data_IF_242058053926
#
_entry.id   IF_242058053926
#
_cell.length_a   1.000
_cell.length_b   1.000
_cell.length_c   1.000
_cell.angle_alpha   90.00
_cell.angle_beta   90.00
_cell.angle_gamma   90.00
#
_symmetry.space_group_name_H-M   'P 1'
#
loop_
_entity.id
_entity.type
_entity.pdbx_description
1 polymer ?
#
# COMPACT_ATOMS: atom_id res chain seq x y z
N UNK A 1 -11.10 -5.35 -5.04
CA UNK A 1 -10.98 -4.03 -4.21
C UNK A 1 -10.10 -4.94 -2.72
N UNK A 2 -8.88 -3.82 -2.68
CA UNK A 2 -8.17 -4.87 -1.86
C UNK A 2 -7.90 -3.98 -0.36
N UNK A 3 -8.18 -4.31 0.31
CA UNK A 3 -8.19 -3.39 2.01
C UNK A 3 -7.04 -3.27 2.98
N UNK A 4 -6.64 -2.36 3.12
CA UNK A 4 -5.49 -2.10 4.12
C UNK A 4 -5.86 -2.06 5.50
N UNK A 5 -4.74 -2.95 6.04
CA UNK A 5 -5.38 -3.11 7.52
C UNK A 5 -4.24 -2.79 8.19
N UNK A 6 -4.17 -2.13 9.35
CA UNK A 6 -2.98 -2.09 10.55
C UNK A 6 -3.08 -2.46 11.50
N UNK A 7 -2.10 -2.68 12.45
CA UNK A 7 -2.21 -3.21 13.93
C UNK A 7 -3.08 -2.81 14.85
N UNK A 8 -3.16 -1.53 14.55
CA UNK A 8 -4.52 -0.61 15.40
C UNK A 8 -5.75 -0.87 14.91
N UNK A 9 -6.24 -1.57 14.16
CA UNK A 9 -7.30 -1.98 13.57
C UNK A 9 -8.49 -2.59 14.15
N UNK A 10 -7.26 -3.81 14.67
CA UNK A 10 -8.29 -4.67 15.38
C UNK A 10 -7.81 -5.26 16.87
N UNK A 11 -8.79 -5.17 18.02
CA UNK A 11 -8.51 -5.26 19.53
C UNK A 11 -7.95 -6.74 19.23
N UNK A 12 -8.56 -7.70 18.14
CA UNK A 12 -7.54 -8.93 18.19
C UNK A 12 -7.69 -9.67 17.33
N UNK A 13 -7.48 -10.91 16.87
CA UNK A 13 -6.82 -11.35 15.48
C UNK A 13 -8.00 -12.20 15.36
N UNK A 14 -9.32 -12.40 15.39
CA UNK A 14 -10.29 -13.16 15.74
C UNK A 14 -11.66 -12.18 14.97
N UNK A 15 -11.16 -10.72 15.66
CA UNK A 15 -12.03 -9.83 15.08
C UNK A 15 -11.89 -9.71 13.64
N UNK A 16 -10.66 -9.51 12.96
CA UNK A 16 -9.96 -9.10 11.95
C UNK A 16 -10.64 -10.62 11.23
N UNK A 17 -10.79 -12.13 11.57
CA UNK A 17 -11.33 -12.98 10.48
C UNK A 17 -12.78 -13.18 10.67
N UNK A 18 -13.32 -12.53 11.56
CA UNK A 18 -14.87 -12.79 11.20
C UNK A 18 -14.85 -11.10 9.91
N UNK A 19 -14.02 -10.55 10.67
CA UNK A 19 -14.66 -9.04 9.54
C UNK A 19 -14.34 -10.40 7.90
N UNK A 20 -13.16 -11.09 7.79
CA UNK A 20 -12.93 -11.32 6.77
C UNK A 20 -14.26 -12.07 5.77
N UNK A 21 -14.62 -13.35 6.91
CA UNK A 21 -15.11 -14.46 6.59
C UNK A 21 -16.89 -13.36 6.36
N UNK A 22 -17.19 -12.85 6.84
CA UNK A 22 -18.47 -11.72 7.05
C UNK A 22 -18.42 -10.85 5.24
N UNK A 23 -17.19 -10.58 4.71
CA UNK A 23 -17.16 -9.87 3.84
C UNK A 23 -16.10 -10.32 2.29
N UNK A 24 -16.72 -10.30 1.26
CA UNK A 24 -15.75 -10.91 0.28
C UNK A 24 -14.89 -10.03 0.04
N UNK A 25 -13.98 -9.89 0.79
CA UNK A 25 -12.64 -9.72 0.87
C UNK A 25 -11.42 -10.15 -0.07
N UNK A 26 -11.12 -10.12 -1.06
CA UNK A 26 -9.98 -10.50 -1.84
C UNK A 26 -8.69 -10.38 -1.76
N UNK A 27 -8.69 -9.74 -1.00
CA UNK A 27 -7.18 -9.07 -0.23
C UNK A 27 -7.14 -8.25 1.13
N UNK A 28 -5.99 -8.51 1.30
CA UNK A 28 -5.81 -7.36 2.74
C UNK A 28 -3.97 -6.89 2.51
N UNK A 29 -4.17 -5.85 2.78
CA UNK A 29 -2.60 -5.22 3.05
C UNK A 29 -2.36 -5.18 4.78
N UNK A 30 -0.80 -5.98 5.31
CA UNK A 30 -0.75 -5.73 6.49
C UNK A 30 0.47 -4.79 6.74
N UNK A 31 0.43 -3.73 7.13
CA UNK A 31 0.84 -3.09 7.17
C UNK A 31 2.28 -3.02 8.47
N UNK A 32 3.41 -2.77 8.48
CA UNK A 32 4.55 -3.13 8.75
C UNK A 32 4.99 -1.62 9.83
N UNK A 33 4.16 -1.20 11.55
CA UNK A 33 4.09 0.14 12.36
C UNK A 33 5.31 -0.29 13.42
N UNK A 34 5.94 -1.70 13.63
CA UNK A 34 6.75 -1.70 14.52
C UNK A 34 8.33 -2.27 13.59
N UNK A 35 9.38 -1.88 14.77
CA UNK A 35 10.35 -2.64 13.84
C UNK A 35 10.83 -4.08 14.13
N UNK A 36 9.84 -4.85 14.49
CA UNK A 36 9.68 -6.00 14.77
C UNK A 36 9.33 -6.90 13.93
N UNK A 37 9.51 -8.45 13.02
CA UNK A 37 8.97 -8.63 11.90
C UNK A 37 8.21 -9.15 12.45
N UNK A 38 7.03 -8.52 13.20
CA UNK A 38 5.58 -9.01 13.82
C UNK A 38 4.72 -9.53 12.58
N UNK A 39 4.91 -8.66 11.80
CA UNK A 39 3.76 -8.44 10.54
C UNK A 39 4.08 -9.77 9.49
N UNK A 40 5.10 -10.52 9.06
CA UNK A 40 5.10 -12.00 8.25
C UNK A 40 4.72 -13.02 9.44
N UNK A 41 4.76 -13.15 10.58
CA UNK A 41 4.31 -13.87 11.75
C UNK A 41 2.84 -13.94 11.75
N UNK A 42 2.36 -12.43 11.82
CA UNK A 42 0.59 -12.05 11.51
C UNK A 42 0.27 -12.78 10.31
N UNK A 43 1.31 -12.18 9.27
CA UNK A 43 -0.12 -13.13 8.23
C UNK A 43 0.24 -14.09 7.79
N UNK A 44 0.84 -15.16 8.50
CA UNK A 44 0.63 -16.12 8.51
C UNK A 44 0.17 -17.33 9.18
N UNK A 45 -0.29 -16.32 10.41
CA UNK A 45 -1.40 -16.61 11.68
C UNK A 45 -2.56 -16.66 10.90
N UNK A 46 -2.95 -15.61 10.53
CA UNK A 46 -4.00 -15.21 9.19
C UNK A 46 -3.94 -16.35 8.34
N UNK A 47 -3.78 -16.31 7.47
CA UNK A 47 -3.32 -17.54 6.48
C UNK A 47 -3.89 -18.95 7.18
N UNK A 48 -3.52 -19.55 8.22
CA UNK A 48 -3.36 -20.60 8.86
C UNK A 48 -4.66 -21.04 9.28
N UNK A 49 -5.43 -19.70 10.11
CA UNK A 49 -6.73 -19.79 10.30
C UNK A 49 -7.90 -19.36 9.37
N UNK A 50 -7.57 -18.87 8.50
CA UNK A 50 -8.63 -18.59 7.30
C UNK A 50 -8.86 -20.20 6.58
N UNK A 51 -9.90 -20.15 6.08
CA UNK A 51 -11.24 -21.64 5.77
C UNK A 51 -11.05 -21.14 4.38
N UNK A 52 -10.59 -19.78 3.63
CA UNK A 52 -11.06 -19.47 2.54
C UNK A 52 -9.73 -18.58 1.76
N UNK A 53 -9.88 -18.76 0.70
CA UNK A 53 -8.50 -18.06 -0.22
C UNK A 53 -8.95 -16.08 0.46
N UNK A 54 -7.80 -15.81 0.72
CA UNK A 54 -7.51 -14.27 0.89
C UNK A 54 -6.55 -14.42 0.22
N UNK A 55 -5.84 -13.03 -0.68
CA UNK A 55 -4.65 -12.86 -0.47
C UNK A 55 -4.31 -11.63 0.63
N UNK A 56 -2.66 -12.02 0.89
CA UNK A 56 -2.35 -11.21 1.96
C UNK A 56 -0.91 -10.41 1.59
N UNK A 57 -1.12 -9.04 1.58
CA UNK A 57 0.51 -8.04 0.82
C UNK A 57 1.03 -7.79 2.20
N UNK A 58 2.03 -7.94 2.32
CA UNK A 58 2.86 -7.32 3.33
C UNK A 58 3.14 -6.06 2.84
N UNK A 59 3.24 -4.73 3.93
CA UNK A 59 3.71 -3.59 3.09
C UNK A 59 4.72 -3.66 4.06
N UNK A 60 6.02 -3.29 3.62
CA UNK A 60 7.20 -2.87 4.41
C UNK A 60 7.57 -1.82 4.12
N UNK A 61 7.61 -0.61 5.57
CA UNK A 61 7.98 0.61 5.11
C UNK A 61 9.36 0.81 5.65
N UNK A 62 10.50 1.01 5.00
CA UNK A 62 11.82 1.53 5.05
C UNK A 62 11.76 2.72 6.01
N UNK A 63 11.16 3.78 6.09
CA UNK A 63 11.07 4.87 7.32
C UNK A 63 10.57 4.28 8.88
N UNK A 64 10.11 2.81 9.53
CA UNK A 64 10.03 2.05 10.25
C UNK A 64 10.82 1.01 10.37
N UNK A 65 11.65 0.34 9.77
CA UNK A 65 12.58 -0.03 9.68
C UNK A 65 14.26 0.82 9.71
N UNK A 66 13.73 1.81 9.73
CA UNK A 66 15.19 2.51 9.25
C UNK A 66 16.38 2.30 10.44
N UNK A 67 17.28 2.14 10.04
CA UNK A 67 18.54 2.07 10.79
C UNK A 67 19.67 2.72 10.12
N UNK A 68 20.72 3.16 10.98
CA UNK A 68 21.68 4.15 10.90
C UNK A 68 22.61 3.91 9.68
N UNK A 69 22.96 3.23 9.27
CA UNK A 69 24.09 2.63 8.01
C UNK A 69 22.94 1.96 6.51
N UNK A 70 23.72 2.09 5.49
CA UNK A 70 22.76 1.89 4.75
C UNK A 70 23.11 -0.07 4.57
N UNK A 71 24.24 -0.38 4.85
CA UNK A 71 24.80 -1.98 5.24
C UNK A 71 23.60 -2.77 6.66
N UNK A 72 23.50 -2.02 7.64
CA UNK A 72 22.38 -2.30 8.31
C UNK A 72 20.95 -2.48 7.61
N UNK A 73 20.38 -1.59 6.77
CA UNK A 73 19.63 -1.33 6.40
C UNK A 73 19.06 -2.33 4.77
N UNK A 74 19.99 -3.02 4.70
CA UNK A 74 20.46 -3.93 3.25
C UNK A 74 20.38 -5.20 4.19
N UNK A 75 21.50 -5.70 5.01
CA UNK A 75 21.19 -6.60 6.12
C UNK A 75 19.96 -7.27 6.53
N UNK A 76 19.04 -6.05 7.32
CA UNK A 76 17.39 -5.81 7.69
C UNK A 76 16.34 -6.51 6.59
N UNK A 77 16.60 -5.83 5.19
CA UNK A 77 15.89 -6.11 4.20
C UNK A 77 16.26 -7.53 3.49
N UNK A 78 17.19 -8.06 3.89
CA UNK A 78 17.40 -9.11 2.86
C UNK A 78 17.41 -10.31 3.97
N UNK A 79 17.57 -9.87 5.21
CA UNK A 79 16.68 -10.98 6.21
C UNK A 79 15.04 -11.04 6.07
N UNK A 80 14.27 -9.97 6.19
CA UNK A 80 12.92 -9.87 5.97
C UNK A 80 12.56 -10.62 4.75
N UNK A 81 13.37 -10.61 3.31
CA UNK A 81 13.10 -11.65 1.96
C UNK A 81 12.86 -12.85 2.54
N UNK A 82 14.59 -13.08 3.22
CA UNK A 82 14.49 -14.50 3.29
C UNK A 82 13.22 -15.14 4.43
N UNK A 83 12.76 -14.22 5.18
CA UNK A 83 12.03 -15.21 6.10
C UNK A 83 10.17 -15.02 5.20
N UNK A 84 10.05 -14.47 4.56
CA UNK A 84 9.18 -13.83 3.41
C UNK A 84 8.84 -15.37 2.41
N UNK A 85 10.21 -15.92 1.98
CA UNK A 85 10.55 -16.81 1.02
C UNK A 85 10.33 -17.88 1.94
N UNK A 86 10.65 -18.60 3.24
CA UNK A 86 11.00 -19.27 4.03
C UNK A 86 9.45 -19.30 4.50
N UNK A 87 7.98 -18.79 4.55
CA UNK A 87 6.80 -18.12 5.29
C UNK A 87 5.97 -18.10 3.85
N UNK A 88 6.77 -18.43 2.44
CA UNK A 88 5.75 -18.52 1.31
C UNK A 88 4.74 -17.42 1.76
N UNK A 89 5.24 -16.08 1.39
CA UNK A 89 4.54 -14.85 1.34
C UNK A 89 5.31 -14.28 0.13
N UNK A 90 4.99 -14.38 -0.92
CA UNK A 90 4.92 -13.37 -2.01
C UNK A 90 5.05 -12.35 -2.59
N UNK A 91 3.84 -11.65 -1.58
CA UNK A 91 3.10 -9.59 -2.50
C UNK A 91 3.71 -8.99 -1.06
N UNK A 92 4.77 -8.81 -1.87
CA UNK A 92 5.35 -7.29 -0.64
C UNK A 92 4.74 -5.90 -1.55
N UNK A 93 4.77 -4.72 -0.95
CA UNK A 93 4.42 -3.39 -1.48
C UNK A 93 5.65 -2.88 -0.25
N UNK A 94 6.64 -2.30 -1.17
CA UNK A 94 7.55 -1.49 -0.49
C UNK A 94 7.72 0.33 -0.57
N UNK A 95 7.88 0.69 0.50
CA UNK A 95 7.08 2.04 0.55
C UNK A 95 8.51 3.10 1.29
N UNK A 96 8.98 4.28 1.05
CA UNK A 96 10.10 4.38 1.58
C UNK A 96 9.45 5.49 3.18
N UNK A 97 8.71 5.91 2.67
CA UNK A 97 7.97 6.98 3.77
C UNK A 97 8.94 8.26 4.30
N UNK A 98 9.05 8.71 4.90
CA UNK A 98 9.99 10.07 5.13
C UNK A 98 11.15 8.89 6.40
N UNK A 99 12.29 8.54 5.93
CA UNK A 99 13.00 7.86 6.72
C UNK A 99 14.03 8.97 7.34
N UNK A 100 14.17 8.31 8.88
CA UNK A 100 15.06 9.40 9.47
C UNK A 100 16.21 9.04 8.63
N UNK A 101 16.49 7.86 8.07
CA UNK A 101 18.19 7.63 7.62
C UNK A 101 17.96 7.78 5.63
N UNK A 102 17.60 8.64 4.91
CA UNK A 102 17.41 8.76 3.82
C UNK A 102 18.30 7.71 2.43
N UNK A 103 19.21 6.86 3.07
CA UNK A 103 20.78 6.93 2.22
C UNK A 103 19.68 5.01 1.49
N UNK A 104 18.83 4.43 2.44
CA UNK A 104 18.05 3.60 1.93
C UNK A 104 16.66 3.87 1.84
N UNK A 105 16.23 3.62 0.60
CA UNK A 105 14.65 4.38 -0.26
C UNK A 105 14.34 2.89 -0.97
N UNK A 106 13.17 2.87 -1.13
CA UNK A 106 12.40 2.05 -1.85
C UNK A 106 12.87 1.29 -3.50
N UNK A 107 13.61 2.46 -3.73
CA UNK A 107 14.68 2.28 -5.24
C UNK A 107 15.94 1.15 -4.81
N UNK A 108 16.49 1.84 -3.73
CA UNK A 108 17.61 0.94 -3.52
C UNK A 108 17.35 -0.84 -3.05
N UNK A 109 15.98 -0.68 -1.98
CA UNK A 109 15.76 -1.67 -1.50
C UNK A 109 15.17 -2.93 -2.65
N UNK A 110 14.89 -2.40 -3.33
CA UNK A 110 14.39 -3.05 -4.90
C UNK A 110 15.43 -3.67 -5.99
N UNK A 111 16.52 -2.73 -6.02
CA UNK A 111 17.64 -3.03 -6.23
C UNK A 111 18.40 -4.33 -5.77
N UNK A 112 18.90 -4.40 -4.43
CA UNK A 112 19.09 -4.89 -3.60
C UNK A 112 18.39 -6.42 -3.47
N UNK A 113 16.88 -6.30 -3.80
CA UNK A 113 16.13 -7.27 -3.63
C UNK A 113 16.06 -8.66 -4.67
N UNK A 114 16.62 -7.69 -6.20
CA UNK A 114 17.29 -8.75 -7.59
C UNK A 114 17.96 -9.77 -7.21
N UNK A 115 18.25 -9.95 -6.29
CA UNK A 115 19.13 -11.16 -5.56
C UNK A 115 18.68 -12.25 -5.66
N UNK A 116 17.09 -12.04 -5.36
CA UNK A 116 16.05 -13.25 -5.07
C UNK A 116 15.16 -13.18 -6.10
N UNK A 117 15.04 -12.70 -7.42
CA UNK A 117 14.27 -12.69 -8.28
C UNK A 117 13.56 -14.02 -8.85
N UNK A 118 14.54 -14.87 -8.20
CA UNK A 118 13.80 -16.65 -9.17
C UNK A 118 13.05 -17.11 -7.82
N UNK A 119 12.83 -16.45 -6.51
CA UNK A 119 11.86 -17.19 -5.43
C UNK A 119 10.93 -16.64 -5.76
N UNK A 120 10.32 -15.93 -6.82
CA UNK A 120 9.21 -15.64 -7.04
C UNK A 120 7.93 -14.36 -6.27
N UNK A 121 8.84 -13.76 -5.68
CA UNK A 121 8.29 -12.63 -5.20
C UNK A 121 7.93 -11.57 -6.02
N UNK A 122 6.82 -11.11 -5.53
CA UNK A 122 6.34 -9.68 -6.30
C UNK A 122 5.96 -8.34 -5.43
N UNK A 123 7.14 -7.37 -6.14
CA UNK A 123 7.17 -6.17 -5.60
C UNK A 123 5.69 -5.51 -6.07
N UNK A 124 4.88 -4.76 -5.28
CA UNK A 124 4.63 -3.51 -4.93
C UNK A 124 5.19 -1.98 -4.75
N UNK A 125 5.05 -0.92 -5.38
CA UNK A 125 5.38 0.43 -5.37
C UNK A 125 4.56 1.38 -5.12
N UNK A 126 5.16 2.62 -4.33
CA UNK A 126 4.07 3.66 -3.84
C UNK A 126 4.33 4.59 -5.62
N UNK A 127 3.38 5.52 -6.04
CA UNK A 127 3.34 6.27 -7.12
C UNK A 127 2.46 7.66 -6.71
N UNK A 128 3.05 8.64 -6.55
CA UNK A 128 2.07 10.02 -6.19
C UNK A 128 2.00 10.69 -7.09
N UNK A 129 0.91 10.66 -7.59
CA UNK A 129 0.52 11.75 -9.17
C UNK A 129 0.13 13.18 -8.35
N UNK A 130 0.23 12.89 -7.42
CA UNK A 130 -0.26 14.32 -6.63
C UNK A 130 1.09 15.52 -6.04
N UNK A 131 2.47 15.35 -6.33
CA UNK A 131 3.10 15.84 -6.48
C UNK A 131 3.80 16.29 -7.72
N UNK A 132 5.28 16.59 -7.69
CA UNK A 132 5.88 16.97 -9.11
C UNK A 132 6.20 15.48 -10.19
N UNK A 133 5.03 15.80 -10.76
CA UNK A 133 4.76 14.95 -11.75
C UNK A 133 6.11 14.27 -12.71
N UNK A 134 6.95 14.97 -12.81
CA UNK A 134 7.67 14.66 -13.50
C UNK A 134 9.41 13.79 -12.79
N UNK A 135 9.08 14.53 -11.79
CA UNK A 135 10.53 13.83 -10.91
C UNK A 135 9.58 12.51 -10.37
N UNK A 136 8.20 11.99 -9.80
CA UNK A 136 7.58 10.76 -9.79
C UNK A 136 7.65 9.94 -10.80
N UNK A 137 7.31 10.21 -11.80
CA UNK A 137 7.71 9.83 -13.36
C UNK A 137 8.55 8.88 -13.49
N UNK A 138 9.62 9.97 -13.38
CA UNK A 138 10.99 9.29 -13.26
C UNK A 138 11.85 8.35 -12.49
N UNK A 139 11.48 8.59 -11.24
CA UNK A 139 11.10 7.44 -9.90
C UNK A 139 10.38 6.27 -9.90
N UNK A 140 9.64 6.36 -10.21
CA UNK A 140 8.50 5.43 -11.15
C UNK A 140 9.24 4.27 -11.91
N UNK A 141 9.79 5.02 -13.18
CA UNK A 141 10.18 4.57 -14.13
C UNK A 141 11.35 3.56 -13.55
N UNK A 142 12.09 4.02 -12.65
CA UNK A 142 13.66 3.91 -12.44
C UNK A 142 13.22 2.03 -11.42
N UNK A 143 11.80 2.62 -10.86
CA UNK A 143 11.63 1.32 -10.00
C UNK A 143 10.97 0.19 -10.82
N UNK A 144 10.74 0.69 -11.94
CA UNK A 144 9.70 -0.59 -12.80
C UNK A 144 10.97 -1.12 -13.56
N UNK A 145 12.41 -0.21 -14.11
CA UNK A 145 13.51 -0.63 -14.77
C UNK A 145 14.14 -1.92 -13.96
N UNK A 146 13.91 -1.91 -12.69
CA UNK A 146 14.38 -2.97 -11.74
C UNK A 146 13.45 -4.49 -12.47
N UNK A 147 12.62 -4.77 -12.86
CA UNK A 147 12.38 -6.18 -13.60
C UNK A 147 11.47 -6.47 -12.72
N UNK A 148 11.13 -6.40 -11.49
CA UNK A 148 10.86 -7.27 -10.33
C UNK A 148 9.32 -6.62 -9.78
N UNK A 149 9.31 -5.23 -9.94
CA UNK A 149 7.90 -4.97 -9.85
C UNK A 149 6.83 -5.00 -10.81
N UNK A 150 5.53 -6.01 -9.83
CA UNK A 150 4.36 -5.87 -10.69
C UNK A 150 3.30 -5.36 -10.33
N UNK A 151 3.36 -3.83 -9.58
CA UNK A 151 2.03 -3.62 -9.24
C UNK A 151 2.63 -2.22 -8.41
N UNK A 152 1.66 -1.69 -9.09
CA UNK A 152 1.74 0.42 -8.79
C UNK A 152 0.65 0.63 -7.93
N UNK A 153 0.76 1.70 -6.63
CA UNK A 153 -0.13 1.82 -5.23
C UNK A 153 0.23 3.39 -5.85
N UNK A 154 -0.98 3.71 -6.35
CA UNK A 154 -1.68 5.65 -6.63
C UNK A 154 -1.47 5.48 -4.83
N UNK A 155 -0.89 6.61 -4.67
CA UNK A 155 -1.13 7.40 -3.64
C UNK A 155 -2.25 8.41 -3.61
N UNK A 156 -2.71 8.48 -1.84
CA UNK A 156 -3.95 8.96 -1.82
C UNK A 156 -4.22 10.65 -1.89
N UNK A 157 -5.18 10.95 -2.34
CA UNK A 157 -5.48 12.56 -3.05
C UNK A 157 -6.63 12.76 -3.53
N UNK A 158 -6.98 13.71 -3.55
CA UNK A 158 -8.10 13.90 -4.58
C UNK A 158 -8.58 15.08 -5.43
N UNK A 159 -7.29 15.01 -6.24
CA UNK A 159 -6.63 15.73 -7.65
C UNK A 159 -7.42 15.04 -8.82
N UNK A 160 -8.40 15.09 -9.24
CA UNK A 160 -9.03 13.92 -10.64
C UNK A 160 -8.03 14.10 -11.67
N UNK A 161 -7.71 15.47 -11.86
CA UNK A 161 -6.68 15.62 -13.00
C UNK A 161 -5.31 15.44 -12.88
N UNK A 162 -5.15 15.19 -11.73
CA UNK A 162 -3.56 14.55 -11.66
C UNK A 162 -3.57 12.86 -11.95
N UNK A 163 -4.58 12.31 -11.15
CA UNK A 163 -4.84 10.78 -11.00
C UNK A 163 -5.04 10.55 -12.75
N UNK A 164 -5.74 11.25 -13.15
CA UNK A 164 -5.85 10.87 -14.49
C UNK A 164 -5.03 10.59 -15.13
N UNK A 165 -4.11 11.80 -15.20
CA UNK A 165 -2.50 11.79 -15.81
C UNK A 165 -1.73 11.16 -15.26
N UNK A 166 -1.86 10.63 -14.07
CA UNK A 166 -0.99 9.66 -13.51
C UNK A 166 -1.04 7.81 -14.05
N UNK A 167 -2.36 7.55 -14.17
CA UNK A 167 -3.05 6.29 -14.77
C UNK A 167 -2.84 6.24 -16.42
N UNK A 168 -2.90 7.50 -17.03
CA UNK A 168 -2.75 7.19 -17.80
C UNK A 168 -1.00 7.19 -18.85
N UNK A 169 -0.18 7.88 -18.08
CA UNK A 169 0.94 7.15 -18.00
C UNK A 169 1.63 5.91 -17.58
N UNK A 170 0.68 5.82 -16.44
CA UNK A 170 1.25 4.44 -16.30
C UNK A 170 0.71 3.39 -17.39
N UNK A 171 -0.50 3.27 -18.00
CA UNK A 171 -1.13 2.60 -18.79
C UNK A 171 -0.65 2.87 -20.02
N UNK A 172 -0.36 3.78 -20.32
CA UNK A 172 0.51 3.95 -21.75
C UNK A 172 1.95 3.45 -21.81
N UNK A 173 2.89 3.43 -20.53
CA UNK A 173 4.54 2.86 -20.67
C UNK A 173 4.71 1.70 -19.72
N UNK A 174 3.62 1.38 -19.05
CA UNK A 174 3.66 -0.10 -18.17
C UNK A 174 2.47 -0.76 -18.06
N UNK A 175 2.01 -0.91 -18.81
CA UNK A 175 0.39 -1.67 -19.46
C UNK A 175 0.09 -2.94 -18.72
N UNK A 176 1.13 -3.53 -18.62
CA UNK A 176 1.25 -5.30 -17.98
C UNK A 176 1.53 -4.96 -15.91
N UNK A 177 1.28 -4.09 -15.95
CA UNK A 177 1.56 -3.55 -14.29
C UNK A 177 0.17 -3.73 -13.34
N UNK A 178 -0.07 -4.34 -12.77
CA UNK A 178 -1.23 -4.03 -11.95
C UNK A 178 -1.56 -2.58 -11.07
N UNK A 179 -2.32 -2.10 -11.17
CA UNK A 179 -3.00 -0.54 -10.75
C UNK A 179 -3.94 -0.17 -9.29
N UNK A 180 -3.31 0.11 -8.39
CA UNK A 180 -3.88 0.07 -7.22
C UNK A 180 -4.12 1.26 -7.05
N UNK A 181 -5.41 2.00 -7.17
CA UNK A 181 -5.75 3.44 -6.56
C UNK A 181 -6.32 3.84 -5.06
N UNK A 182 -5.67 4.15 -4.02
CA UNK A 182 -6.03 4.37 -3.09
C UNK A 182 -6.73 5.52 -2.68
N UNK A 183 -8.13 4.91 -1.85
CA UNK A 183 -9.34 5.76 -1.19
C UNK A 183 -9.00 6.12 0.19
N UNK A 184 -9.09 6.76 1.07
CA UNK A 184 -9.56 6.82 2.53
C UNK A 184 -11.15 6.47 3.19
N UNK A 185 -11.07 5.55 3.39
CA UNK A 185 -12.09 5.53 4.41
C UNK A 185 -13.06 6.52 5.13
N UNK A 186 -13.89 7.52 4.30
CA UNK A 186 -14.42 8.73 4.90
C UNK A 186 -14.88 8.03 6.65
N UNK A 187 -15.34 7.09 6.84
CA UNK A 187 -15.94 6.57 8.12
C UNK A 187 -15.18 5.95 9.02
N UNK A 188 -14.12 6.20 8.77
CA UNK A 188 -13.05 5.69 9.79
C UNK A 188 -12.26 6.25 10.66
N UNK A 189 -11.74 6.03 11.84
CA UNK A 189 -11.04 6.75 13.00
C UNK A 189 -9.87 7.39 12.51
N UNK A 190 -8.79 6.89 11.43
CA UNK A 190 -8.52 7.46 10.70
C UNK A 190 -8.03 9.01 9.58
N UNK A 191 -9.82 8.51 9.10
CA UNK A 191 -10.49 9.89 8.82
C UNK A 191 -9.97 11.30 9.69
N UNK A 192 -10.96 10.84 10.49
CA UNK A 192 -10.52 12.12 11.77
C UNK A 192 -9.06 12.30 12.28
N UNK A 193 -8.31 11.06 12.11
CA UNK A 193 -7.13 11.52 12.80
C UNK A 193 -6.46 12.55 11.42
N UNK A 194 -6.56 12.08 10.23
CA UNK A 194 -6.12 12.53 9.13
C UNK A 194 -6.41 13.98 8.84
N UNK A 195 -7.46 14.03 9.29
CA UNK A 195 -8.12 15.98 9.60
C UNK A 195 -7.33 16.84 10.52
N UNK A 196 -6.71 16.19 11.44
CA UNK A 196 -6.08 17.02 12.62
C UNK A 196 -4.65 17.46 12.20
N UNK A 197 -3.84 16.09 11.74
CA UNK A 197 -2.63 15.83 10.92
C UNK A 197 -2.58 15.20 9.66
N UNK A 198 -2.62 15.93 8.99
CA UNK A 198 -2.52 15.61 7.53
C UNK A 198 -0.96 14.84 7.12
N UNK A 199 -1.08 13.69 6.49
CA UNK A 199 -0.18 12.78 6.16
C UNK A 199 1.22 13.38 5.18
N UNK A 200 2.16 13.79 5.33
CA UNK A 200 3.23 14.05 4.42
C UNK A 200 2.60 13.34 2.78
N UNK A 201 2.88 14.44 1.88
CA UNK A 201 2.88 13.73 0.94
C UNK A 201 1.74 13.49 0.12
N UNK A 202 0.51 13.53 0.82
CA UNK A 202 -1.18 13.49 1.05
C UNK A 202 -1.62 14.49 0.69
N UNK A 203 -2.67 14.80 -0.49
CA UNK A 203 -3.10 15.90 -0.48
C UNK A 203 -4.84 15.89 -0.85
N UNK A 204 -5.56 16.50 0.13
CA UNK A 204 -6.83 16.11 -0.10
C UNK A 204 -6.99 17.82 -0.10
N UNK A 205 -8.31 18.14 -0.85
CA UNK A 205 -9.26 19.45 -0.70
C UNK A 205 -9.77 19.36 0.41
N UNK A 206 -10.31 20.76 0.89
CA UNK A 206 -11.26 21.16 2.17
C UNK A 206 -12.33 20.54 1.68
N UNK A 207 -13.23 20.44 0.84
CA UNK A 207 -14.39 20.07 0.47
C UNK A 207 -14.25 18.41 0.81
N UNK A 208 -12.83 17.83 0.90
CA UNK A 208 -12.97 15.99 1.17
C UNK A 208 -12.52 16.34 2.38
N UNK A 209 -12.07 16.97 3.00
CA UNK A 209 -11.91 17.25 4.46
C UNK A 209 -13.33 17.67 5.25
N UNK A 210 -14.10 18.11 4.81
CA UNK A 210 -15.55 19.20 5.24
C UNK A 210 -15.90 17.66 6.37
N UNK A 211 -17.01 16.58 5.41
CA UNK A 211 -17.46 15.79 5.72
C UNK A 211 -17.34 14.57 5.52
N UNK A 212 -18.09 13.51 6.08
CA UNK A 212 -17.96 12.24 5.64
C UNK A 212 -18.56 11.91 4.43
N UNK A 213 -19.88 13.00 4.10
CA UNK A 213 -20.69 12.81 2.83
C UNK A 213 -20.00 13.38 1.78
N UNK A 214 -19.26 14.41 1.90
CA UNK A 214 -18.42 14.98 0.95
C UNK A 214 -17.08 13.96 0.37
N UNK A 215 -16.93 13.19 1.08
CA UNK A 215 -15.38 12.56 0.86
C UNK A 215 -15.68 11.20 0.41
N UNK A 216 -17.38 10.95 0.78
CA UNK A 216 -17.20 9.49 -0.17
C UNK A 216 -18.07 10.06 -1.64
N UNK A 217 -18.69 10.96 -1.69
CA UNK A 217 -19.22 11.24 -2.94
C UNK A 217 -17.72 11.71 -3.91
N UNK A 218 -16.46 12.23 -3.26
CA UNK A 218 -15.30 12.40 -3.76
C UNK A 218 -14.94 11.22 -4.04
N UNK A 219 -14.33 10.03 -3.40
CA UNK A 219 -14.41 8.47 -3.24
C UNK A 219 -14.91 8.18 -4.60
N UNK A 220 -16.18 8.11 -4.69
CA UNK A 220 -16.77 7.50 -5.55
C UNK A 220 -16.58 7.76 -7.13
N UNK A 221 -15.94 9.45 -7.74
CA UNK A 221 -15.56 9.98 -8.30
C UNK A 221 -13.70 9.43 -8.49
N UNK A 222 -13.05 9.19 -7.67
CA UNK A 222 -12.12 8.07 -7.92
C UNK A 222 -12.11 6.87 -7.80
N UNK A 223 -13.17 6.00 -7.40
CA UNK A 223 -13.41 4.83 -7.94
C UNK A 223 -14.11 4.64 -9.67
N UNK A 224 -14.63 5.88 -10.14
CA UNK A 224 -15.02 5.58 -11.47
C UNK A 224 -13.75 5.94 -12.07
N UNK A 225 -12.82 7.12 -12.12
CA UNK A 225 -11.90 7.05 -12.75
C UNK A 225 -11.13 5.73 -13.07
N UNK A 226 -10.91 5.16 -11.74
CA UNK A 226 -10.05 4.15 -11.41
C UNK A 226 -10.41 3.24 -12.31
N UNK A 227 -11.77 2.92 -12.13
CA UNK A 227 -12.49 1.63 -13.19
C UNK A 227 -12.38 2.20 -14.45
N UNK A 228 -12.46 2.88 -15.40
CA UNK A 228 -12.19 3.87 -16.12
C UNK A 228 -10.87 3.34 -17.15
N UNK A 229 -9.81 2.97 -15.85
CA UNK A 229 -8.33 2.67 -16.45
C UNK A 229 -7.80 1.46 -15.87
N UNK A 230 -9.14 0.41 -16.19
CA UNK A 230 -8.70 -1.02 -15.20
C UNK A 230 -7.77 -0.65 -14.36
N UNK A 231 -7.72 0.26 -13.01
CA UNK A 231 -7.17 -0.37 -12.01
C UNK A 231 -7.99 -0.85 -10.79
N UNK A 232 -7.49 -0.94 -10.03
CA UNK A 232 -8.05 -1.60 -8.46
C UNK A 232 -7.93 -0.95 -7.38
N UNK A 233 -9.25 -0.59 -6.60
CA UNK A 233 -9.77 0.58 -5.57
C UNK A 233 -8.63 -0.72 -4.34
N UNK A 234 -7.99 0.60 -3.82
CA UNK A 234 -6.85 0.13 -2.55
C UNK A 234 -7.70 1.48 -1.45
N UNK A 235 -8.44 0.26 -0.32
CA UNK A 235 -9.01 1.36 1.26
C UNK A 235 -8.04 1.26 2.21
N UNK A 236 -7.25 2.43 2.12
CA UNK A 236 -6.86 3.17 3.33
C UNK A 236 -7.88 2.53 4.59
N UNK A 237 -7.37 2.27 5.83
CA UNK A 237 -8.52 2.82 6.83
C UNK A 237 -9.34 1.45 7.21
N UNK A 238 -10.26 1.03 8.02
CA UNK A 238 -11.32 -0.04 8.10
C UNK A 238 -12.33 0.78 7.93
N UNK A 239 -13.09 -0.49 7.29
CA UNK A 239 -14.32 -0.50 6.81
C UNK A 239 -15.00 -0.49 8.56
N UNK A 240 -15.72 0.35 9.10
CA UNK A 240 -17.15 0.18 9.47
C UNK A 240 -18.10 -0.49 8.87
N UNK A 241 -19.00 -1.93 9.34
CA UNK A 241 -20.16 -2.12 8.41
C UNK A 241 -21.20 -1.77 8.40
N UNK A 242 -21.57 -0.39 8.60
CA UNK A 242 -22.66 0.43 8.44
C UNK A 242 -22.87 1.16 7.15
N UNK A 243 -21.38 1.38 6.80
CA UNK A 243 -22.01 2.13 5.52
C UNK A 243 -21.51 1.98 4.34
N UNK A 244 -21.70 0.55 3.52
CA UNK A 244 -21.62 0.44 2.64
C UNK A 244 -23.27 -0.24 2.43
N UNK A 245 -24.60 -0.10 2.83
CA UNK A 245 -26.04 -0.03 2.21
C UNK A 245 -25.89 1.59 1.92
#
# INVERSE_FOLDING_TARGET
MVHEITNKDFADFDSLINFLKSNTVKSISIANKSPEDENILKAMKIKKKLNFDVDINIVYSIRVNGVKTISLAVQKWERFLIEAIHYNQKKILVVSGNPKYPKFRSLTALNYAKKFENYGLSFGVAFNPFLNLEEEYKLLKQKLDTGIVSRIYFQLGDDFLHLKKGLHFCNKYFPNTEKFVSVLNPTSPLFNSFKRRPWNGVRFSEKFLKSSTDATKINNQIIRIANENNAEIYVTGLVSLKNYL
#
